data_IF_939936783580
#
_entry.id   IF_939936783580
#
_cell.length_a   1.000
_cell.length_b   1.000
_cell.length_c   1.000
_cell.angle_alpha   90.00
_cell.angle_beta   90.00
_cell.angle_gamma   90.00
#
_symmetry.space_group_name_H-M   'P 1'
#
loop_
_entity.id
_entity.type
_entity.pdbx_description
1 polymer ?
#
# COMPACT_ATOMS: atom_id res chain seq x y z
N UNK A 1 8.51 30.04 -5.68
CA UNK A 1 7.71 29.77 -4.21
C UNK A 1 7.04 28.37 -3.94
N UNK A 2 6.93 27.46 -3.50
CA UNK A 2 6.18 26.24 -3.46
C UNK A 2 4.63 26.28 -3.42
N UNK A 3 4.19 25.93 -4.42
CA UNK A 3 2.64 26.04 -4.30
C UNK A 3 1.91 24.88 -3.31
N UNK A 4 1.32 25.67 -2.06
CA UNK A 4 0.58 24.92 -1.05
C UNK A 4 -0.42 23.90 -1.30
N UNK A 5 -0.17 22.49 -1.03
CA UNK A 5 -0.78 21.60 -1.21
C UNK A 5 -2.17 21.57 -0.84
N UNK A 6 -2.82 20.71 -1.55
CA UNK A 6 -4.60 20.80 -1.23
C UNK A 6 -4.89 20.73 0.07
N UNK A 7 -4.16 19.88 0.99
CA UNK A 7 -4.58 19.73 2.17
C UNK A 7 -4.21 20.81 3.23
N UNK A 8 -2.78 21.30 3.00
CA UNK A 8 -2.85 22.57 3.88
C UNK A 8 -3.95 23.72 3.72
N UNK A 9 -3.86 23.52 2.16
CA UNK A 9 -5.63 25.25 1.97
C UNK A 9 -6.63 24.69 2.64
N UNK A 10 -7.17 23.25 2.68
CA UNK A 10 -8.07 22.37 3.49
C UNK A 10 -8.25 22.96 5.05
N UNK A 11 -6.95 22.91 5.44
CA UNK A 11 -6.27 23.03 7.07
C UNK A 11 -6.72 24.03 7.25
N UNK A 12 -6.20 25.35 6.55
CA UNK A 12 -6.28 26.73 6.92
C UNK A 12 -7.41 27.32 6.06
N UNK A 13 -8.36 26.84 5.56
CA UNK A 13 -9.68 27.29 5.22
C UNK A 13 -10.04 26.64 6.76
N UNK A 14 -10.39 25.80 7.23
CA UNK A 14 -11.20 25.19 8.05
C UNK A 14 -10.71 26.37 9.45
N UNK A 15 -9.70 26.05 9.77
CA UNK A 15 -9.29 27.16 11.18
C UNK A 15 -9.46 28.86 10.99
N UNK A 16 -9.56 29.03 9.49
CA UNK A 16 -10.27 30.21 9.47
C UNK A 16 -12.09 30.62 9.65
N UNK A 17 -12.61 29.41 9.73
CA UNK A 17 -13.90 29.48 9.50
C UNK A 17 -14.43 28.86 10.57
N UNK A 18 -14.12 28.61 11.95
CA UNK A 18 -14.34 28.01 13.10
C UNK A 18 -15.59 28.46 13.19
N UNK A 19 -16.29 27.07 13.55
CA UNK A 19 -18.06 27.73 14.07
C UNK A 19 -18.67 27.50 12.68
N UNK A 20 -18.21 27.69 11.32
CA UNK A 20 -18.88 28.05 10.32
C UNK A 20 -19.28 26.65 9.47
N UNK A 21 -20.60 26.53 8.93
CA UNK A 21 -20.71 25.03 7.92
C UNK A 21 -20.44 25.46 6.53
N UNK A 22 -19.18 24.29 6.18
CA UNK A 22 -18.84 24.37 5.13
C UNK A 22 -19.22 23.98 4.33
N UNK A 23 -19.44 23.85 2.82
CA UNK A 23 -20.04 22.80 1.61
C UNK A 23 -19.20 21.94 1.28
N UNK A 24 -19.19 21.10 -0.06
CA UNK A 24 -18.66 20.47 -0.75
C UNK A 24 -17.92 20.95 -1.88
N UNK A 25 -19.11 22.02 -2.65
CA UNK A 25 -18.27 22.92 -3.72
C UNK A 25 -17.52 23.99 -3.19
N UNK A 26 -17.66 24.49 -1.91
CA UNK A 26 -16.35 25.64 -1.44
C UNK A 26 -15.21 24.43 -0.81
N UNK A 27 -15.10 23.38 -0.49
CA UNK A 27 -14.08 22.78 -0.07
C UNK A 27 -13.10 22.08 -1.01
N UNK A 28 -14.24 21.45 -2.24
CA UNK A 28 -13.62 21.42 -3.59
C UNK A 28 -12.62 22.41 -4.15
N UNK A 29 -13.04 23.77 -4.45
CA UNK A 29 -12.53 25.06 -4.88
C UNK A 29 -11.44 25.16 -4.09
N UNK A 30 -11.52 25.45 -2.78
CA UNK A 30 -10.41 25.96 -1.67
C UNK A 30 -8.97 24.56 -2.34
N UNK A 31 -9.35 23.09 -2.34
CA UNK A 31 -8.78 22.29 -2.58
C UNK A 31 -7.91 22.03 -4.13
N UNK A 32 -8.35 23.49 -4.99
CA UNK A 32 -8.08 23.93 -6.10
C UNK A 32 -8.56 22.92 -7.18
N UNK A 33 -10.22 22.84 -7.07
CA UNK A 33 -10.86 21.48 -7.96
C UNK A 33 -10.36 19.93 -8.18
N UNK A 34 -9.40 19.67 -7.26
CA UNK A 34 -8.94 18.07 -6.79
C UNK A 34 -10.20 17.41 -7.09
N UNK A 35 -10.24 16.39 -7.38
CA UNK A 35 -11.40 15.10 -7.06
C UNK A 35 -11.37 14.23 -5.86
N UNK A 36 -10.15 14.73 -5.47
CA UNK A 36 -9.42 13.45 -4.06
C UNK A 36 -9.67 14.45 -2.50
N UNK A 37 -10.53 15.86 -2.85
CA UNK A 37 -10.52 16.84 -2.00
C UNK A 37 -10.94 16.24 -0.42
N UNK A 38 -12.29 15.87 -0.87
CA UNK A 38 -12.93 14.78 0.14
C UNK A 38 -11.87 13.78 1.03
N UNK A 39 -10.79 13.04 0.53
CA UNK A 39 -10.26 12.35 0.96
C UNK A 39 -9.17 13.42 1.59
N UNK A 40 -8.61 14.63 1.51
CA UNK A 40 -7.55 15.36 1.97
C UNK A 40 -8.20 15.72 3.19
N UNK A 41 -10.01 16.22 3.07
CA UNK A 41 -10.29 16.30 4.64
C UNK A 41 -10.63 15.00 5.33
N UNK A 42 -10.61 13.79 5.18
CA UNK A 42 -10.57 12.13 5.96
C UNK A 42 -9.23 12.72 6.48
N UNK A 43 -8.24 12.94 5.98
CA UNK A 43 -6.64 12.61 6.85
C UNK A 43 -6.29 13.54 7.67
N UNK A 44 -7.21 15.36 7.27
CA UNK A 44 -6.77 16.16 8.86
C UNK A 44 -7.99 15.60 9.69
N UNK A 45 -9.07 14.59 9.52
CA UNK A 45 -9.82 13.92 10.88
C UNK A 45 -8.87 12.75 11.42
N UNK A 46 -8.41 11.87 10.55
CA UNK A 46 -7.97 10.67 10.78
C UNK A 46 -6.06 10.88 10.72
N UNK A 47 -5.44 11.58 10.23
CA UNK A 47 -4.26 11.94 10.36
C UNK A 47 -3.82 13.07 11.66
N UNK A 48 -4.31 14.01 11.06
CA UNK A 48 -3.98 15.19 12.19
C UNK A 48 -4.76 15.85 13.14
N UNK A 49 -6.11 14.90 13.27
CA UNK A 49 -6.76 15.46 14.54
C UNK A 49 -7.32 16.06 14.49
N UNK A 50 -7.91 16.58 13.44
CA UNK A 50 -8.80 17.77 13.41
C UNK A 50 -10.55 17.13 13.14
N UNK A 51 -11.60 17.86 14.56
CA UNK A 51 -12.54 16.99 14.42
C UNK A 51 -13.60 18.06 13.75
N UNK A 52 -13.72 17.40 12.56
CA UNK A 52 -14.29 17.70 11.26
C UNK A 52 -15.66 17.02 11.34
N UNK A 53 -16.73 17.89 11.54
CA UNK A 53 -17.67 17.30 12.04
C UNK A 53 -18.94 16.77 10.53
N UNK A 54 -19.73 16.30 10.11
CA UNK A 54 -20.69 16.14 9.79
C UNK A 54 -21.94 15.50 9.71
N UNK A 55 -22.88 15.54 8.79
CA UNK A 55 -24.38 15.11 8.95
C UNK A 55 -24.14 13.68 9.76
N UNK A 56 -23.01 12.77 9.97
CA UNK A 56 -23.53 11.78 11.10
C UNK A 56 -23.01 11.93 12.20
N UNK A 57 -22.36 12.84 12.83
CA UNK A 57 -21.92 13.28 14.05
C UNK A 57 -23.14 14.59 14.29
N UNK A 58 -23.72 15.47 13.92
CA UNK A 58 -24.50 16.04 14.17
C UNK A 58 -26.09 16.13 12.90
N UNK A 59 -27.43 15.97 13.63
CA UNK A 59 -28.38 15.99 13.02
C UNK A 59 -28.96 17.13 12.58
N UNK A 60 -28.10 18.23 12.70
CA UNK A 60 -28.79 19.82 12.18
C UNK A 60 -27.72 20.11 10.83
N UNK A 61 -26.99 19.21 10.46
CA UNK A 61 -25.57 18.97 9.40
C UNK A 61 -26.82 18.44 8.18
N UNK A 62 -26.52 18.55 7.16
CA UNK A 62 -26.73 17.95 5.78
C UNK A 62 -25.89 17.24 4.94
N UNK A 63 -26.06 16.40 4.44
CA UNK A 63 -24.99 15.51 3.56
C UNK A 63 -23.66 16.24 2.44
N UNK A 64 -23.15 16.15 3.03
CA UNK A 64 -22.10 17.24 2.10
C UNK A 64 -21.83 18.89 3.10
N UNK A 65 -22.14 18.59 3.78
CA UNK A 65 -21.35 19.83 4.84
C UNK A 65 -20.87 19.53 6.47
N UNK A 66 -19.96 20.66 6.89
CA UNK A 66 -18.66 20.14 7.28
C UNK A 66 -18.52 20.72 8.21
N UNK A 67 -18.27 20.97 9.86
CA UNK A 67 -17.66 21.80 10.70
C UNK A 67 -16.80 21.51 11.42
N UNK A 68 -15.66 22.68 11.86
CA UNK A 68 -14.86 22.48 12.56
C UNK A 68 -15.31 23.65 13.74
N UNK A 69 -15.30 22.81 14.80
CA UNK A 69 -15.82 23.74 16.00
C UNK A 69 -14.74 24.03 17.25
N UNK A 70 -13.39 23.32 17.21
CA UNK A 70 -12.56 23.54 17.93
C UNK A 70 -10.85 23.24 17.08
N UNK A 71 -10.18 24.48 17.36
CA UNK A 71 -9.34 24.40 16.62
C UNK A 71 -8.07 23.24 17.18
N UNK A 72 -8.46 22.89 18.35
CA UNK A 72 -7.08 21.97 18.68
C UNK A 72 -6.90 20.58 18.39
N UNK A 73 -6.20 19.92 17.45
CA UNK A 73 -6.69 18.53 17.19
C UNK A 73 -6.92 17.54 18.49
N UNK A 74 -7.42 16.36 18.33
CA UNK A 74 -7.34 15.51 19.69
C UNK A 74 -5.62 14.51 18.95
N UNK A 75 -5.08 13.98 19.61
CA UNK A 75 -4.80 12.74 19.43
C UNK A 75 -4.65 12.23 18.59
N UNK A 76 -4.64 11.91 17.12
CA UNK A 76 -4.79 11.23 15.83
C UNK A 76 -3.48 9.76 15.95
N UNK A 77 -4.15 8.61 16.46
CA UNK A 77 -3.13 7.45 15.76
C UNK A 77 -3.48 7.25 14.60
N UNK A 78 -2.18 7.46 13.83
CA UNK A 78 -2.21 7.04 12.56
C UNK A 78 -2.86 6.06 12.12
N UNK A 79 -4.24 5.33 11.46
CA UNK A 79 -4.69 4.39 11.20
C UNK A 79 -3.30 3.42 11.15
N UNK A 80 -2.71 2.46 12.21
CA UNK A 80 -2.18 1.29 11.78
C UNK A 80 -2.74 0.29 11.57
N UNK A 81 -2.69 -0.51 10.75
CA UNK A 81 -2.75 -2.09 9.97
C UNK A 81 -3.23 -2.64 10.96
N UNK A 82 -4.60 -3.00 11.35
CA UNK A 82 -5.11 -3.65 12.48
C UNK A 82 -4.84 -4.87 12.31
N UNK A 83 -4.59 -5.64 13.56
CA UNK A 83 -4.08 -6.68 14.25
C UNK A 83 -4.81 -7.81 13.38
N UNK A 84 -5.93 -8.02 13.10
CA UNK A 84 -6.73 -8.80 12.47
C UNK A 84 -5.91 -8.88 10.90
N UNK A 85 -6.37 -7.76 10.41
CA UNK A 85 -6.09 -7.54 8.65
C UNK A 85 -4.61 -8.01 8.75
N UNK A 86 -3.23 -7.67 9.44
CA UNK A 86 -2.46 -8.34 9.86
C UNK A 86 -2.08 -9.40 9.84
N UNK A 87 -2.84 -10.62 10.88
CA UNK A 87 -2.75 -12.18 10.49
C UNK A 87 -3.30 -12.61 9.16
N UNK A 88 -4.28 -12.18 8.80
CA UNK A 88 -4.91 -12.49 7.51
C UNK A 88 -3.99 -12.32 6.22
N UNK A 89 -3.94 -11.03 6.06
CA UNK A 89 -2.48 -10.92 4.62
C UNK A 89 -1.47 -11.75 4.87
N UNK A 90 -0.76 -12.28 6.39
CA UNK A 90 0.57 -12.82 6.39
C UNK A 90 0.05 -14.43 5.76
N UNK A 91 -1.10 -15.00 6.59
CA UNK A 91 -1.64 -15.85 5.91
C UNK A 91 -2.06 -16.57 4.68
N UNK A 92 -3.15 -15.56 4.46
CA UNK A 92 -2.66 -15.25 2.61
C UNK A 92 -1.78 -15.38 2.14
N UNK A 93 -0.96 -15.00 2.23
CA UNK A 93 0.59 -14.92 1.91
C UNK A 93 1.66 -16.00 2.00
N UNK A 94 1.06 -17.03 3.17
CA UNK A 94 1.58 -18.48 3.06
C UNK A 94 2.68 -17.63 4.27
N UNK A 95 3.11 -16.91 4.85
CA UNK A 95 4.03 -16.30 5.75
C UNK A 95 5.59 -16.35 4.76
N UNK A 96 5.03 -15.41 3.70
CA UNK A 96 6.36 -15.92 2.90
C UNK A 96 6.36 -13.96 2.26
N UNK A 97 7.80 -13.29 2.03
CA UNK A 97 7.87 -12.49 1.23
C UNK A 97 7.43 -12.24 -0.49
N UNK A 98 6.46 -11.95 -0.21
CA UNK A 98 5.86 -11.64 -1.49
C UNK A 98 6.31 -11.23 -2.73
N UNK A 99 7.52 -10.76 -2.80
CA UNK A 99 8.77 -10.22 -3.65
C UNK A 99 10.19 -11.38 -4.15
N UNK A 100 10.03 -11.77 -2.47
CA UNK A 100 11.78 -12.44 -3.08
C UNK A 100 11.38 -14.45 -2.20
N UNK A 101 10.08 -14.36 -1.46
CA UNK A 101 10.06 -15.74 -1.26
C UNK A 101 10.40 -16.05 -0.07
N UNK A 102 11.51 -15.40 0.75
CA UNK A 102 11.81 -15.34 2.33
C UNK A 102 10.18 -16.08 3.10
N UNK A 103 10.93 -16.88 4.20
CA UNK A 103 9.80 -17.52 4.56
C UNK A 103 10.14 -16.84 6.25
N UNK A 104 9.13 -17.10 6.77
CA UNK A 104 8.86 -15.73 8.23
C UNK A 104 9.57 -17.05 9.02
N UNK A 105 10.87 -16.27 9.77
CA UNK A 105 11.37 -17.00 10.85
C UNK A 105 12.67 -17.98 10.44
N UNK A 106 12.97 -18.18 9.32
CA UNK A 106 13.73 -18.65 8.74
C UNK A 106 14.91 -17.95 8.34
N UNK A 107 16.27 -18.59 8.21
CA UNK A 107 17.67 -17.99 7.85
C UNK A 107 16.96 -16.87 6.63
N UNK A 108 17.31 -15.79 6.22
CA UNK A 108 16.79 -14.69 5.12
C UNK A 108 18.15 -14.98 4.37
N UNK A 109 17.44 -15.34 2.44
CA UNK A 109 18.01 -15.76 1.27
C UNK A 109 19.49 -15.21 1.33
N UNK A 110 19.55 -13.79 1.28
CA UNK A 110 20.46 -12.62 1.19
C UNK A 110 21.52 -12.76 2.78
N UNK A 111 20.97 -12.83 3.35
CA UNK A 111 21.65 -13.08 4.81
C UNK A 111 21.59 -13.77 5.77
N UNK A 112 22.24 -15.04 5.71
CA UNK A 112 22.24 -15.89 6.53
C UNK A 112 21.92 -15.87 7.74
N UNK A 113 23.04 -14.76 8.44
CA UNK A 113 23.17 -13.89 9.71
C UNK A 113 21.77 -13.73 10.56
N UNK A 114 20.40 -13.73 10.04
CA UNK A 114 19.56 -13.02 10.76
C UNK A 114 18.63 -13.83 10.50
N UNK A 115 17.38 -14.09 10.97
CA UNK A 115 15.69 -14.50 10.95
C UNK A 115 14.77 -13.34 9.61
N UNK A 116 14.11 -14.17 8.87
CA UNK A 116 13.66 -12.88 8.30
C UNK A 116 12.10 -13.09 8.98
N UNK A 117 12.02 -11.26 8.73
CA UNK A 117 11.00 -10.66 9.86
C UNK A 117 10.24 -10.05 8.36
N UNK A 118 8.74 -10.50 8.68
CA UNK A 118 7.92 -9.74 7.64
C UNK A 118 7.24 -8.47 8.19
N UNK A 119 7.01 -7.75 7.54
CA UNK A 119 6.44 -6.77 7.58
C UNK A 119 4.62 -6.48 6.47
N UNK A 120 3.85 -5.34 6.79
CA UNK A 120 2.36 -5.26 5.69
C UNK A 120 3.19 -4.53 5.02
N UNK A 121 3.51 -4.42 3.58
CA UNK A 121 3.87 -3.21 2.34
C UNK A 121 2.10 -3.50 1.81
N UNK A 122 2.48 -1.96 1.60
CA UNK A 122 1.37 -1.97 0.47
C UNK A 122 1.69 -1.95 -0.89
N UNK A 123 0.43 -2.50 -1.96
CA UNK A 123 0.78 -2.70 -3.75
C UNK A 123 0.83 -1.44 -3.68
N UNK A 124 0.01 -0.98 -3.86
CA UNK A 124 0.02 0.89 -3.99
C UNK A 124 0.11 1.82 -3.44
N UNK A 125 1.29 2.39 -3.02
CA UNK A 125 1.95 3.22 -2.01
C UNK A 125 0.81 4.61 -1.69
N UNK A 126 0.44 4.53 -0.43
CA UNK A 126 -0.25 5.81 0.36
C UNK A 126 -0.20 6.75 -0.34
N UNK A 127 1.42 7.60 -0.18
CA UNK A 127 1.56 8.63 -1.29
C UNK A 127 1.08 8.50 -2.86
N UNK A 128 0.86 7.73 -3.47
CA UNK A 128 -0.11 7.05 -4.40
C UNK A 128 -1.29 7.29 -4.74
N UNK A 129 -1.69 7.72 -3.66
CA UNK A 129 -3.38 6.77 -2.92
C UNK A 129 -3.76 5.53 -3.13
N UNK A 130 -2.69 4.64 -2.16
CA UNK A 130 -3.21 3.65 -1.88
C UNK A 130 -3.67 3.44 -0.54
N UNK A 131 -4.71 1.93 -0.08
CA UNK A 131 -5.54 2.36 1.01
C UNK A 131 -4.89 0.94 1.96
N UNK A 132 -5.76 1.29 2.96
CA UNK A 132 -5.24 -0.25 4.23
C UNK A 132 -6.51 -1.23 4.28
N UNK A 133 -7.10 -1.21 2.62
CA UNK A 133 -7.85 -2.67 2.70
C UNK A 133 -6.69 -3.81 2.02
N UNK A 134 -7.32 -5.25 2.52
CA UNK A 134 -6.37 -6.35 2.36
C UNK A 134 -6.05 -6.55 0.89
N UNK A 135 -6.92 -6.06 0.25
CA UNK A 135 -6.56 -6.31 -1.53
C UNK A 135 -5.01 -5.22 -1.71
N UNK A 136 -5.25 -4.57 -0.88
CA UNK A 136 -3.53 -3.49 -1.64
C UNK A 136 -2.70 -3.75 -0.29
N UNK A 137 -3.01 -5.10 0.25
CA UNK A 137 -1.49 -5.37 1.35
C UNK A 137 -1.27 -6.30 0.82
N UNK A 138 -0.15 -6.38 1.34
CA UNK A 138 1.32 -7.90 0.98
C UNK A 138 2.43 -7.69 2.35
N UNK A 139 2.59 -9.03 2.23
CA UNK A 139 3.38 -9.78 3.09
C UNK A 139 5.17 -9.71 2.18
N UNK A 140 5.86 -8.46 3.10
CA UNK A 140 7.53 -8.56 2.41
C UNK A 140 8.79 -8.63 3.85
N UNK A 141 9.75 -8.98 2.97
CA UNK A 141 10.38 -8.87 4.28
C UNK A 141 11.65 -7.61 4.71
N UNK A 142 12.27 -7.75 5.93
CA UNK A 142 12.71 -6.27 6.26
C UNK A 142 13.52 -5.69 4.70
N UNK A 143 14.29 -7.38 4.26
CA UNK A 143 15.71 -6.45 3.05
C UNK A 143 14.54 -5.98 2.06
N UNK A 144 13.43 -6.77 1.17
CA UNK A 144 12.69 -5.93 0.47
C UNK A 144 12.26 -4.82 0.68
N UNK A 145 11.54 -4.67 2.41
CA UNK A 145 11.25 -3.20 2.52
C UNK A 145 12.21 -2.51 2.69
N UNK A 146 13.06 -2.30 2.89
CA UNK A 146 14.53 -1.59 3.26
C UNK A 146 15.11 -1.00 2.04
N UNK A 147 15.00 -1.99 0.86
CA UNK A 147 15.81 -2.04 -0.74
C UNK A 147 14.94 -1.88 -1.75
N UNK A 148 14.67 -0.18 -2.41
CA UNK A 148 14.22 -0.56 -3.71
C UNK A 148 13.01 -0.97 -4.07
N UNK A 149 11.93 -0.35 -3.37
CA UNK A 149 10.71 -0.09 -4.01
C UNK A 149 10.83 1.24 -4.97
N UNK A 150 11.45 1.94 -5.37
CA UNK A 150 11.73 2.89 -6.09
C UNK A 150 13.04 3.31 -6.90
N UNK A 151 13.83 2.46 -7.29
CA UNK A 151 15.19 2.77 -8.25
C UNK A 151 15.02 1.70 -9.60
N UNK A 152 14.69 0.53 -9.45
CA UNK A 152 14.68 -0.18 -10.63
C UNK A 152 13.88 -1.85 -10.16
N UNK A 153 13.43 -2.26 -11.37
CA UNK A 153 13.06 -3.21 -11.40
C UNK A 153 14.52 -4.13 -10.98
N UNK A 154 14.48 -4.80 -9.74
CA UNK A 154 16.27 -5.69 -9.67
C UNK A 154 15.81 -6.82 -10.76
N UNK A 155 16.86 -7.00 -11.37
CA UNK A 155 16.68 -8.22 -12.58
C UNK A 155 16.86 -9.43 -11.32
N UNK A 156 15.81 -10.65 -11.55
CA UNK A 156 15.61 -11.27 -10.25
C UNK A 156 16.81 -12.69 -10.65
N UNK A 157 17.32 -12.88 -9.84
CA UNK A 157 18.37 -14.15 -9.20
C UNK A 157 17.21 -15.03 -9.61
N UNK A 158 17.96 -16.67 -9.37
CA UNK A 158 17.37 -17.83 -9.86
C UNK A 158 16.30 -18.01 -8.87
N UNK A 159 16.80 -17.79 -7.71
CA UNK A 159 15.98 -17.93 -6.33
C UNK A 159 14.74 -17.33 -6.19
N UNK A 160 14.61 -15.87 -6.51
CA UNK A 160 13.52 -14.69 -7.38
C UNK A 160 12.73 -15.88 -7.88
N UNK A 161 13.18 -16.32 -9.15
CA UNK A 161 12.17 -16.62 -10.19
C UNK A 161 12.05 -18.28 -9.45
N UNK A 162 12.76 -18.99 -8.70
CA UNK A 162 12.08 -20.32 -8.18
C UNK A 162 10.88 -20.00 -7.61
N UNK A 163 10.91 -19.02 -7.18
CA UNK A 163 9.96 -18.67 -5.73
C UNK A 163 8.69 -17.92 -6.39
N UNK A 164 8.93 -17.09 -7.73
CA UNK A 164 7.49 -16.80 -8.18
C UNK A 164 7.36 -18.36 -9.29
N UNK A 165 7.57 -18.63 -9.88
CA UNK A 165 7.70 -20.51 -10.66
C UNK A 165 6.67 -21.00 -9.70
N UNK A 166 7.02 -21.45 -8.28
CA UNK A 166 6.18 -22.30 -7.37
C UNK A 166 4.92 -21.52 -6.79
N UNK A 167 5.04 -20.28 -6.91
CA UNK A 167 3.61 -19.62 -6.35
C UNK A 167 2.46 -19.56 -7.62
N UNK A 168 2.96 -19.85 -9.05
CA UNK A 168 1.90 -19.71 -9.90
C UNK A 168 1.14 -21.10 -10.05
N UNK A 169 -0.10 -20.61 -10.71
CA UNK A 169 -0.61 -22.30 -11.14
C UNK A 169 0.25 -22.82 -11.84
N UNK A 170 -0.10 -24.54 -11.85
CA UNK A 170 0.02 -25.20 -12.85
C UNK A 170 0.13 -24.97 -14.03
N UNK A 171 -0.96 -24.28 -14.69
CA UNK A 171 -1.15 -23.97 -16.03
C UNK A 171 -0.12 -22.84 -16.30
N UNK A 172 0.28 -21.86 -15.80
CA UNK A 172 1.31 -20.74 -15.89
C UNK A 172 2.47 -21.39 -15.89
N UNK A 173 2.82 -22.36 -14.66
CA UNK A 173 4.22 -23.23 -14.54
C UNK A 173 4.80 -23.74 -16.06
N UNK A 174 3.36 -24.09 -16.48
CA UNK A 174 3.69 -25.36 -17.93
C UNK A 174 3.51 -23.86 -19.10
N UNK A 175 3.23 -23.28 -18.83
CA UNK A 175 2.98 -22.12 -20.09
C UNK A 175 4.86 -21.34 -19.85
N UNK A 176 5.05 -20.74 -19.12
CA UNK A 176 6.42 -20.64 -18.57
C UNK A 176 7.40 -21.89 -19.48
N UNK A 177 7.58 -23.15 -18.98
CA UNK A 177 8.33 -23.81 -19.59
C UNK A 177 7.98 -23.91 -21.16
N UNK A 178 6.71 -23.85 -21.58
CA UNK A 178 6.71 -23.94 -22.91
C UNK A 178 7.58 -22.55 -23.29
N UNK A 179 7.79 -21.47 -23.31
CA UNK A 179 8.04 -20.19 -23.37
C UNK A 179 9.50 -20.77 -23.54
N UNK A 180 10.21 -21.10 -22.45
CA UNK A 180 11.62 -21.36 -21.98
C UNK A 180 12.24 -22.39 -23.42
N UNK A 181 11.44 -23.31 -23.78
CA UNK A 181 11.84 -23.95 -24.36
C UNK A 181 12.39 -23.62 -25.69
N UNK A 182 11.04 -22.67 -26.31
CA UNK A 182 10.81 -22.19 -27.76
C UNK A 182 11.91 -21.15 -27.59
N UNK A 183 12.27 -19.88 -26.33
CA UNK A 183 13.81 -19.57 -26.26
C UNK A 183 14.53 -20.37 -26.20
N UNK A 184 15.13 -21.26 -25.82
CA UNK A 184 16.52 -21.68 -25.94
C UNK A 184 16.38 -23.80 -26.19
N UNK A 185 15.90 -23.60 -27.48
CA UNK A 185 15.83 -24.55 -28.23
C UNK A 185 17.05 -25.87 -28.29
N UNK A 186 18.02 -25.28 -28.16
CA UNK A 186 19.22 -26.00 -28.56
C UNK A 186 19.80 -26.43 -27.33
N UNK A 187 19.39 -25.64 -26.06
CA UNK A 187 19.59 -26.21 -24.69
C UNK A 187 18.70 -27.09 -24.27
N UNK A 188 17.61 -26.85 -24.96
CA UNK A 188 16.04 -27.99 -24.12
C UNK A 188 16.27 -29.44 -24.41
N UNK A 189 16.83 -29.33 -26.08
CA UNK A 189 17.16 -30.76 -26.68
C UNK A 189 18.64 -31.62 -25.87
N UNK A 190 19.31 -30.73 -25.47
CA UNK A 190 20.70 -31.08 -24.87
C UNK A 190 20.31 -31.69 -23.02
N UNK A 191 19.23 -30.64 -22.54
CA UNK A 191 18.98 -31.38 -21.57
C UNK A 191 17.89 -32.55 -21.14
N UNK A 192 17.51 -32.61 -22.41
CA UNK A 192 16.19 -33.97 -22.50
C UNK A 192 17.06 -34.95 -23.13
N UNK A 193 18.14 -35.18 -23.41
CA UNK A 193 18.84 -36.20 -24.29
C UNK A 193 19.96 -36.74 -23.13
N UNK A 194 20.08 -36.05 -22.26
CA UNK A 194 20.42 -36.49 -20.67
C UNK A 194 19.79 -37.42 -19.82
N UNK A 195 18.23 -37.93 -20.05
CA UNK A 195 17.46 -37.85 -19.06
C UNK A 195 16.52 -39.51 -19.96
N UNK A 196 17.55 -40.29 -20.79
CA UNK A 196 17.68 -41.28 -21.08
C UNK A 196 19.03 -42.45 -20.62
#
# INVERSE_FOLDING_TARGET
MKKVGARTKLRQHFLSNLGRVMGTEELRNVAGGITEWARRVRELRDEEGYQILTHNDRSDLKPGEYLLENPKPRPAFARTISKETRAFVLDRNGFTCQMCGAVAGEPHPYDESRKTRLHIGHIIDKSKGGNDEMANLRAICSVCNEGAQNIALIRPDLKHLLVQVRRATTEDQLELLNWLIQKFPTQAKRSSSGLE
#
